data_IF_022019352666
#
_entry.id   IF_022019352666
#
_cell.length_a   1.000
_cell.length_b   1.000
_cell.length_c   1.000
_cell.angle_alpha   90.00
_cell.angle_beta   90.00
_cell.angle_gamma   90.00
#
_symmetry.space_group_name_H-M   'P 1'
#
loop_
_entity.id
_entity.type
_entity.pdbx_description
1 polymer ?
#
# COMPACT_ATOMS: atom_id res chain seq x y z
N UNK A 1 -76.93 35.81 0.05
CA UNK A 1 -76.44 35.84 -1.36
C UNK A 1 -74.96 36.89 -1.88
N UNK A 2 -74.38 36.92 -0.53
CA UNK A 2 -73.04 37.78 -0.65
C UNK A 2 -71.60 36.81 -0.03
N UNK A 3 -72.19 35.74 0.83
CA UNK A 3 -71.22 34.76 1.31
C UNK A 3 -70.34 33.95 0.43
N UNK A 4 -71.36 33.60 -0.51
CA UNK A 4 -71.09 31.94 -0.98
C UNK A 4 -69.88 32.62 -2.30
N UNK A 5 -69.71 33.87 -2.73
CA UNK A 5 -68.96 34.14 -3.98
C UNK A 5 -67.97 34.54 -3.48
N UNK A 6 -67.21 34.72 -1.84
CA UNK A 6 -65.97 34.99 -1.22
C UNK A 6 -65.78 33.58 -0.70
N UNK A 7 -66.18 32.92 -0.54
CA UNK A 7 -65.93 31.24 -0.49
C UNK A 7 -65.50 30.32 -1.81
N UNK A 8 -66.12 31.02 -2.86
CA UNK A 8 -65.55 30.36 -4.39
C UNK A 8 -64.12 31.44 -4.83
N UNK A 9 -64.12 32.25 -4.22
CA UNK A 9 -63.02 32.93 -4.45
C UNK A 9 -61.96 32.58 -3.85
N UNK A 10 -61.80 32.51 -2.68
CA UNK A 10 -61.08 31.70 -1.71
C UNK A 10 -60.72 30.00 -2.26
N UNK A 11 -61.56 29.25 -2.84
CA UNK A 11 -61.33 28.29 -3.44
C UNK A 11 -60.83 28.27 -4.63
N UNK A 12 -60.91 29.00 -5.51
CA UNK A 12 -60.13 29.53 -6.61
C UNK A 12 -58.90 29.76 -6.85
N UNK A 13 -58.47 30.48 -5.91
CA UNK A 13 -57.24 31.09 -5.40
C UNK A 13 -55.91 30.40 -4.72
N UNK A 14 -56.91 29.16 -4.14
CA UNK A 14 -55.89 27.81 -3.43
C UNK A 14 -55.76 26.77 -4.52
N UNK A 15 -56.35 26.89 -5.55
CA UNK A 15 -56.29 25.60 -6.42
C UNK A 15 -55.36 25.57 -8.19
N UNK A 16 -54.39 27.00 -7.79
CA UNK A 16 -53.52 27.30 -8.77
C UNK A 16 -52.17 27.48 -8.17
N UNK A 17 -52.00 26.64 -7.08
CA UNK A 17 -50.24 26.76 -6.60
C UNK A 17 -49.85 25.06 -6.86
N UNK A 18 -50.50 23.96 -7.47
CA UNK A 18 -49.71 22.64 -8.18
C UNK A 18 -48.83 23.20 -8.68
N UNK A 19 -47.56 24.41 -7.99
CA UNK A 19 -45.93 24.53 -8.71
C UNK A 19 -46.04 22.72 -9.14
N UNK A 20 -45.85 22.99 -10.87
CA UNK A 20 -45.82 21.73 -11.49
C UNK A 20 -44.00 21.89 -11.34
N UNK A 21 -43.91 20.72 -10.10
CA UNK A 21 -42.57 20.26 -10.01
C UNK A 21 -41.69 19.96 -11.57
N UNK A 22 -40.93 20.75 -11.91
CA UNK A 22 -40.04 20.57 -12.80
C UNK A 22 -39.26 19.32 -12.48
N UNK A 23 -39.00 18.33 -13.36
CA UNK A 23 -37.97 17.44 -13.50
C UNK A 23 -36.57 17.55 -13.52
N UNK A 24 -35.91 17.69 -12.51
CA UNK A 24 -34.23 18.11 -12.36
C UNK A 24 -33.65 16.67 -12.60
N UNK A 25 -32.65 17.35 -12.61
CA UNK A 25 -31.78 16.03 -13.50
C UNK A 25 -30.23 16.75 -13.20
N UNK A 26 -29.29 15.72 -12.35
CA UNK A 26 -27.34 15.65 -12.95
C UNK A 26 -27.54 16.22 -14.45
N UNK A 27 -26.35 17.10 -14.24
CA UNK A 27 -25.80 16.75 -15.62
C UNK A 27 -24.52 17.19 -15.60
N UNK A 28 -23.54 16.87 -16.17
CA UNK A 28 -22.11 16.42 -16.22
C UNK A 28 -21.65 15.76 -17.40
N UNK A 29 -20.67 15.83 -17.54
CA UNK A 29 -19.82 14.85 -18.65
C UNK A 29 -18.26 14.71 -18.86
N UNK A 30 -17.82 13.28 -18.66
CA UNK A 30 -17.05 12.70 -17.96
C UNK A 30 -15.43 13.20 -18.76
N UNK A 31 -16.13 13.57 -20.19
CA UNK A 31 -14.64 13.98 -20.54
C UNK A 31 -14.20 15.18 -20.14
N UNK A 32 -15.23 16.24 -19.51
CA UNK A 32 -14.50 17.31 -18.94
C UNK A 32 -14.13 17.28 -17.65
N UNK A 33 -15.31 16.09 -16.90
CA UNK A 33 -14.85 16.40 -15.66
C UNK A 33 -15.17 15.01 -14.88
N UNK A 34 -13.75 13.98 -15.34
CA UNK A 34 -14.17 12.95 -14.25
C UNK A 34 -15.18 12.54 -12.80
N UNK A 35 -15.60 13.35 -12.60
CA UNK A 35 -16.52 12.87 -11.17
C UNK A 35 -17.78 12.73 -11.57
N UNK A 36 -17.86 13.19 -12.80
CA UNK A 36 -19.48 12.61 -13.50
C UNK A 36 -19.45 11.18 -13.47
N UNK A 37 -18.25 10.18 -13.61
CA UNK A 37 -18.20 8.80 -13.88
C UNK A 37 -17.78 8.43 -12.06
N UNK A 38 -16.95 9.07 -11.80
CA UNK A 38 -15.89 8.52 -10.26
C UNK A 38 -16.92 8.86 -8.75
N UNK A 39 -17.59 9.87 -9.28
CA UNK A 39 -18.34 10.61 -7.72
C UNK A 39 -19.82 10.99 -7.80
N UNK A 40 -20.79 10.23 -8.60
CA UNK A 40 -22.45 10.78 -9.14
C UNK A 40 -22.63 11.38 -7.85
N UNK A 41 -23.29 12.36 -8.39
CA UNK A 41 -24.39 12.94 -6.57
C UNK A 41 -23.75 13.89 -5.98
N UNK A 42 -22.41 13.87 -5.45
CA UNK A 42 -21.80 14.64 -4.97
C UNK A 42 -20.95 15.79 -6.36
N UNK A 43 -20.96 17.11 -5.56
CA UNK A 43 -20.59 18.46 -6.33
C UNK A 43 -20.92 18.54 -7.96
N UNK A 44 -21.84 17.65 -8.37
CA UNK A 44 -22.90 17.80 -9.68
C UNK A 44 -23.61 18.64 -9.69
N UNK A 45 -23.55 19.71 -11.14
CA UNK A 45 -24.37 20.36 -11.54
C UNK A 45 -25.79 19.78 -12.00
N UNK A 46 -27.01 20.99 -11.78
CA UNK A 46 -28.38 20.21 -11.71
C UNK A 46 -28.63 21.10 -12.54
N UNK A 47 -29.28 20.34 -13.53
CA UNK A 47 -30.52 21.56 -14.66
C UNK A 47 -32.02 21.01 -14.54
N UNK A 48 -32.79 21.61 -14.90
CA UNK A 48 -34.73 22.06 -14.92
C UNK A 48 -34.41 21.44 -16.46
N UNK A 49 -34.95 19.95 -16.48
CA UNK A 49 -36.20 19.54 -17.60
C UNK A 49 -36.95 20.71 -18.32
N UNK A 50 -36.97 21.11 -19.18
CA UNK A 50 -38.17 21.85 -19.62
C UNK A 50 -39.37 21.44 -20.85
N UNK A 51 -39.12 19.81 -21.11
CA UNK A 51 -39.68 19.11 -21.79
C UNK A 51 -40.82 18.75 -20.86
N UNK A 52 -42.70 18.98 -20.62
CA UNK A 52 -43.22 18.11 -20.34
C UNK A 52 -42.67 16.48 -20.54
N UNK A 53 -42.73 15.68 -19.83
CA UNK A 53 -42.43 14.15 -19.36
C UNK A 53 -41.22 13.72 -20.22
N UNK A 54 -40.13 14.63 -19.77
CA UNK A 54 -38.89 14.41 -20.03
C UNK A 54 -38.34 13.17 -19.03
N UNK A 55 -36.75 12.91 -19.17
CA UNK A 55 -36.57 11.86 -18.32
C UNK A 55 -35.15 12.46 -18.12
N UNK A 56 -34.80 11.74 -16.87
CA UNK A 56 -33.07 12.04 -16.36
C UNK A 56 -32.93 10.71 -17.18
N UNK A 57 -31.44 10.83 -17.67
CA UNK A 57 -30.37 10.15 -18.43
C UNK A 57 -29.54 9.84 -17.91
N UNK A 58 -28.60 8.74 -17.54
CA UNK A 58 -27.50 8.29 -17.41
C UNK A 58 -27.02 7.63 -19.11
N UNK A 59 -26.28 8.25 -19.86
CA UNK A 59 -25.40 7.19 -21.16
C UNK A 59 -24.00 6.87 -20.88
N UNK A 60 -23.49 6.01 -21.52
CA UNK A 60 -22.10 5.58 -21.73
C UNK A 60 -21.52 6.19 -23.48
N UNK A 61 -21.03 6.43 -24.19
CA UNK A 61 -20.63 6.95 -25.36
C UNK A 61 -19.29 6.97 -25.42
N UNK A 62 -18.38 6.12 -26.08
CA UNK A 62 -17.27 5.83 -25.78
C UNK A 62 -15.99 5.53 -24.81
N UNK A 63 -17.02 4.56 -23.82
CA UNK A 63 -16.29 5.08 -22.53
C UNK A 63 -16.87 6.07 -21.37
N UNK A 64 -16.97 7.31 -21.81
CA UNK A 64 -17.12 8.69 -21.10
C UNK A 64 -18.57 8.51 -20.75
N UNK A 65 -19.06 8.77 -19.65
CA UNK A 65 -20.12 9.12 -19.27
C UNK A 65 -21.21 10.42 -18.93
N UNK A 66 -22.29 10.31 -19.32
CA UNK A 66 -23.13 11.28 -19.68
C UNK A 66 -24.36 11.39 -18.90
N UNK A 67 -24.84 12.78 -18.23
CA UNK A 67 -25.62 12.77 -17.31
C UNK A 67 -26.63 14.31 -18.00
N UNK A 68 -28.09 13.98 -17.66
CA UNK A 68 -28.60 15.31 -18.36
C UNK A 68 -30.17 14.84 -17.93
N UNK A 69 -31.00 15.81 -18.45
CA UNK A 69 -32.03 15.84 -19.27
C UNK A 69 -32.28 14.74 -20.53
N UNK A 70 -33.13 13.63 -21.16
CA UNK A 70 -33.12 12.97 -22.25
C UNK A 70 -33.64 14.15 -23.64
N UNK A 71 -34.08 14.92 -23.50
CA UNK A 71 -34.36 15.67 -24.62
C UNK A 71 -33.64 16.81 -25.28
N UNK A 72 -32.59 17.01 -23.83
CA UNK A 72 -31.37 17.76 -24.05
C UNK A 72 -30.13 17.06 -25.20
N UNK A 73 -29.88 16.13 -24.28
CA UNK A 73 -29.06 15.21 -24.64
C UNK A 73 -29.29 14.70 -25.94
N UNK A 74 -30.20 14.10 -26.14
CA UNK A 74 -30.56 13.08 -27.25
C UNK A 74 -32.19 13.93 -27.82
N UNK A 75 -32.44 15.09 -28.60
CA UNK A 75 -33.14 16.06 -29.00
C UNK A 75 -34.10 14.80 -29.72
N UNK A 76 -33.73 14.19 -30.56
CA UNK A 76 -34.85 12.62 -31.27
C UNK A 76 -35.25 11.56 -29.90
N UNK A 77 -35.20 11.73 -28.77
CA UNK A 77 -35.41 10.88 -27.44
C UNK A 77 -34.83 9.33 -27.90
N UNK A 78 -33.89 9.53 -28.43
CA UNK A 78 -33.15 8.09 -29.00
C UNK A 78 -31.63 7.73 -28.16
N UNK A 79 -31.67 7.25 -26.81
CA UNK A 79 -30.38 6.91 -26.02
C UNK A 79 -30.05 5.53 -26.22
N UNK A 80 -29.12 5.63 -26.83
CA UNK A 80 -28.42 4.42 -27.14
C UNK A 80 -27.43 3.36 -26.29
N UNK A 81 -28.01 1.99 -25.99
CA UNK A 81 -27.23 1.63 -24.86
C UNK A 81 -25.41 1.60 -24.70
N UNK A 82 -25.19 1.60 -23.70
CA UNK A 82 -25.36 1.25 -22.53
C UNK A 82 -26.28 2.91 -21.66
N UNK A 83 -26.95 2.50 -21.47
CA UNK A 83 -28.38 3.99 -21.20
C UNK A 83 -29.18 3.82 -20.37
N UNK A 84 -29.88 4.76 -19.58
CA UNK A 84 -30.35 4.20 -18.03
C UNK A 84 -31.08 5.20 -17.66
N UNK A 85 -32.35 5.32 -17.67
CA UNK A 85 -33.33 6.01 -17.87
C UNK A 85 -34.46 6.59 -16.42
N UNK A 86 -34.86 7.37 -16.08
CA UNK A 86 -35.71 7.55 -14.86
C UNK A 86 -36.66 9.17 -14.72
N UNK A 87 -37.53 8.81 -14.16
CA UNK A 87 -38.50 10.22 -14.30
C UNK A 87 -38.99 10.88 -12.94
N UNK A 88 -38.12 10.74 -11.78
CA UNK A 88 -37.73 11.33 -10.69
C UNK A 88 -37.02 12.33 -10.21
N UNK A 89 -37.43 13.53 -10.02
CA UNK A 89 -35.97 14.07 -9.95
C UNK A 89 -34.61 13.84 -8.96
N UNK A 90 -33.44 14.16 -9.80
CA UNK A 90 -32.18 14.11 -8.85
C UNK A 90 -32.28 12.21 -9.37
N UNK A 91 -32.68 11.13 -9.98
CA UNK A 91 -32.19 9.94 -9.64
C UNK A 91 -31.07 9.37 -10.58
N UNK A 92 -30.84 10.40 -11.74
CA UNK A 92 -29.70 9.64 -12.07
C UNK A 92 -28.59 10.27 -11.43
N UNK A 93 -28.27 9.71 -10.28
CA UNK A 93 -26.94 9.87 -9.15
C UNK A 93 -26.18 8.55 -9.00
N UNK A 94 -26.69 7.46 -9.40
CA UNK A 94 -25.61 6.50 -9.04
C UNK A 94 -24.39 6.06 -10.23
N UNK A 95 -23.57 5.00 -10.10
CA UNK A 95 -22.62 4.80 -10.78
C UNK A 95 -23.40 4.14 -11.48
N UNK A 96 -22.80 4.16 -13.03
CA UNK A 96 -23.60 3.56 -14.03
C UNK A 96 -22.12 3.32 -15.14
N UNK A 97 -21.86 2.32 -15.25
CA UNK A 97 -23.30 1.00 -15.03
C UNK A 97 -22.53 0.62 -13.65
N UNK A 98 -23.93 -0.43 -13.18
CA UNK A 98 -24.02 -0.68 -11.81
C UNK A 98 -22.74 -1.60 -11.36
N UNK A 99 -22.20 -2.65 -12.14
CA UNK A 99 -21.13 -2.90 -11.91
C UNK A 99 -19.55 -2.46 -12.57
N UNK A 100 -19.96 -1.45 -12.70
CA UNK A 100 -18.34 -0.53 -13.06
C UNK A 100 -17.45 -0.60 -12.69
N UNK A 101 -16.10 -1.24 -12.82
CA UNK A 101 -15.15 -1.84 -12.01
C UNK A 101 -14.77 -0.76 -10.66
N UNK A 102 -14.39 -0.93 -9.52
CA UNK A 102 -13.63 0.11 -8.75
C UNK A 102 -12.38 -0.31 -8.44
N UNK A 103 -11.65 0.64 -8.70
CA UNK A 103 -9.88 0.24 -8.08
C UNK A 103 -9.35 1.39 -7.10
N UNK A 104 -8.37 0.97 -6.58
CA UNK A 104 -7.88 2.06 -5.65
C UNK A 104 -6.88 3.06 -7.22
N UNK A 105 -7.30 4.39 -6.87
CA UNK A 105 -6.99 5.25 -7.76
C UNK A 105 -5.88 6.42 -7.15
N UNK A 106 -4.58 6.35 -7.70
CA UNK A 106 -3.65 7.48 -7.03
C UNK A 106 -2.45 7.08 -7.58
N UNK A 107 -1.66 8.10 -6.88
CA UNK A 107 0.20 8.71 -7.01
C UNK A 107 1.36 8.31 -6.35
N UNK A 108 2.20 8.21 -5.89
CA UNK A 108 3.00 8.76 -5.14
C UNK A 108 3.51 8.24 -3.29
N UNK A 109 4.21 8.50 -2.64
CA UNK A 109 4.19 7.79 -1.26
C UNK A 109 2.82 7.36 -0.59
N UNK A 110 1.49 8.48 -1.27
CA UNK A 110 0.36 8.22 -0.28
C UNK A 110 -0.18 6.45 -0.85
N UNK A 111 0.23 6.00 -1.81
CA UNK A 111 -0.41 4.79 -2.57
C UNK A 111 0.44 3.35 -2.12
N UNK A 112 1.25 2.93 -1.39
CA UNK A 112 1.85 2.20 -1.04
C UNK A 112 1.26 1.75 0.09
N UNK A 113 0.36 2.42 0.79
CA UNK A 113 -0.51 1.97 1.84
C UNK A 113 -1.83 2.25 1.33
N UNK A 114 -2.88 1.77 0.70
CA UNK A 114 -4.27 2.48 0.64
C UNK A 114 -5.13 1.69 1.76
N UNK A 115 -4.85 0.54 2.65
CA UNK A 115 -6.08 0.09 3.69
C UNK A 115 -6.84 0.90 4.44
N UNK A 116 -6.17 2.07 4.39
CA UNK A 116 -6.83 3.13 5.22
C UNK A 116 -7.84 4.37 4.77
N UNK A 117 -7.54 3.73 3.47
CA UNK A 117 -8.06 5.01 1.98
C UNK A 117 -9.00 4.91 1.25
N UNK A 118 -10.15 4.02 2.03
CA UNK A 118 -11.47 4.10 1.03
C UNK A 118 -11.98 5.47 0.30
N UNK A 119 -11.56 6.19 0.31
CA UNK A 119 -11.71 7.59 -0.45
C UNK A 119 -11.03 7.45 -1.77
N UNK A 120 -9.87 6.45 -2.03
CA UNK A 120 -9.30 6.34 -3.34
C UNK A 120 -9.78 5.18 -4.20
N UNK A 121 -11.05 4.37 -3.63
CA UNK A 121 -11.51 2.96 -4.28
C UNK A 121 -12.64 3.52 -5.25
N UNK A 122 -12.51 4.18 -6.13
CA UNK A 122 -13.40 4.63 -7.00
C UNK A 122 -13.33 4.16 -8.60
N UNK A 123 -14.80 4.53 -8.88
CA UNK A 123 -15.32 4.01 -10.15
C UNK A 123 -13.61 3.96 -10.91
N UNK A 124 -13.70 3.36 -12.40
CA UNK A 124 -12.93 3.65 -13.20
C UNK A 124 -13.27 4.71 -14.47
N UNK A 125 -12.63 5.96 -14.10
CA UNK A 125 -13.12 7.22 -15.21
C UNK A 125 -13.71 6.77 -16.43
N UNK A 126 -12.81 5.78 -17.36
CA UNK A 126 -13.30 5.41 -18.77
C UNK A 126 -14.01 3.75 -18.68
N UNK A 127 -15.21 3.75 -19.04
CA UNK A 127 -15.98 2.49 -18.54
C UNK A 127 -15.46 1.29 -20.11
N UNK A 128 -15.21 0.26 -19.07
CA UNK A 128 -14.98 -1.15 -20.11
C UNK A 128 -14.75 -1.84 -19.54
N UNK A 129 -16.27 -3.20 -19.95
CA UNK A 129 -16.33 -4.05 -19.44
C UNK A 129 -14.85 -4.91 -19.79
N UNK A 130 -14.16 -5.14 -20.00
CA UNK A 130 -12.78 -5.90 -19.49
C UNK A 130 -11.85 -5.22 -19.07
N UNK A 131 -12.16 -4.06 -18.45
CA UNK A 131 -11.18 -3.03 -17.60
C UNK A 131 -10.20 -4.10 -16.65
N UNK A 132 -9.22 -3.36 -15.93
CA UNK A 132 -8.47 -4.14 -15.05
C UNK A 132 -7.97 -2.94 -14.57
N UNK A 133 -8.07 -3.24 -12.71
CA UNK A 133 -7.01 -2.26 -11.85
C UNK A 133 -5.71 -2.81 -11.88
N UNK A 134 -4.68 -1.59 -12.06
CA UNK A 134 -3.14 -2.04 -11.78
C UNK A 134 -2.81 -1.52 -10.83
N UNK A 135 -1.29 -2.24 -10.77
CA UNK A 135 -0.56 -1.76 -9.91
C UNK A 135 0.55 -1.39 -10.11
N UNK A 136 1.76 -0.05 -10.34
CA UNK A 136 2.95 -0.32 -10.73
C UNK A 136 3.64 0.55 -9.38
N UNK A 137 4.98 0.18 -9.76
CA UNK A 137 5.93 -0.29 -8.02
C UNK A 137 6.58 0.85 -8.95
N UNK A 138 7.21 2.01 -8.76
CA UNK A 138 7.91 3.15 -9.63
C UNK A 138 9.38 3.45 -8.91
N UNK A 139 9.08 3.31 -7.14
CA UNK A 139 10.68 3.42 -6.55
C UNK A 139 9.77 2.52 -5.17
N UNK A 140 10.50 2.46 -3.80
CA UNK A 140 10.44 2.59 -2.23
C UNK A 140 9.47 3.37 -2.03
N UNK A 141 9.52 4.71 -2.48
CA UNK A 141 8.68 5.52 -2.40
C UNK A 141 7.53 5.96 -2.95
N UNK A 142 6.79 5.83 -4.35
CA UNK A 142 6.52 5.77 -5.30
C UNK A 142 5.57 4.77 -5.75
N UNK A 143 3.98 4.31 -5.50
CA UNK A 143 3.77 3.31 -6.37
C UNK A 143 1.88 4.43 -6.97
N UNK A 144 1.95 3.81 -7.74
CA UNK A 144 0.31 4.50 -8.70
C UNK A 144 -0.21 2.91 -9.06
N UNK A 145 -1.74 3.60 -8.84
CA UNK A 145 -2.48 2.93 -8.71
C UNK A 145 -3.47 3.47 -9.78
N UNK A 146 -4.38 2.55 -11.00
CA UNK A 146 -5.25 3.17 -11.14
C UNK A 146 -5.71 2.12 -12.44
N UNK A 147 -6.68 2.15 -13.53
CA UNK A 147 -7.59 1.49 -14.40
C UNK A 147 -6.93 1.67 -15.42
N UNK A 148 -6.27 0.12 -16.19
CA UNK A 148 -5.66 0.03 -17.64
C UNK A 148 -6.11 0.76 -18.51
N UNK A 149 -7.64 0.73 -19.01
CA UNK A 149 -8.29 1.41 -20.31
C UNK A 149 -7.99 2.89 -19.81
N UNK A 150 -8.06 3.55 -18.44
CA UNK A 150 -8.18 4.86 -18.00
C UNK A 150 -6.93 5.55 -18.50
N UNK A 151 -5.98 5.03 -17.37
CA UNK A 151 -4.81 5.68 -16.90
C UNK A 151 -3.17 4.52 -17.11
N UNK A 152 -3.29 3.94 -17.60
CA UNK A 152 -1.66 3.16 -17.64
C UNK A 152 -0.98 3.70 -18.73
N UNK A 153 0.01 3.56 -17.05
CA UNK A 153 1.42 4.20 -17.73
C UNK A 153 2.22 3.49 -19.02
N UNK A 154 2.68 3.95 -19.88
CA UNK A 154 3.65 3.66 -21.06
C UNK A 154 4.59 2.48 -20.20
N UNK A 155 5.31 2.63 -19.51
CA UNK A 155 5.90 1.76 -18.71
C UNK A 155 5.42 0.41 -17.93
N UNK A 156 3.77 0.57 -17.37
CA UNK A 156 3.64 -0.47 -16.95
C UNK A 156 3.15 -1.26 -17.92
N UNK A 157 2.89 -2.02 -19.51
CA UNK A 157 2.74 -3.63 -19.80
C UNK A 157 4.13 -4.43 -19.17
N UNK A 158 5.20 -4.24 -18.61
CA UNK A 158 5.92 -5.30 -18.13
C UNK A 158 6.31 -5.22 -16.79
N UNK A 159 5.81 -4.19 -15.96
CA UNK A 159 6.32 -4.50 -14.66
C UNK A 159 4.94 -4.16 -13.99
N UNK A 160 3.72 -4.08 -14.04
CA UNK A 160 2.43 -4.33 -13.55
C UNK A 160 1.52 -5.08 -12.96
N UNK A 161 1.18 -5.65 -11.89
CA UNK A 161 0.68 -6.32 -11.31
C UNK A 161 -1.34 -5.85 -11.75
N UNK A 162 -1.90 -7.02 -12.64
CA UNK A 162 -3.22 -6.38 -13.00
C UNK A 162 -4.26 -7.45 -12.43
N UNK A 163 -5.51 -6.97 -12.60
CA UNK A 163 -6.52 -7.90 -11.68
C UNK A 163 -7.89 -7.28 -11.97
N UNK A 164 -9.08 -8.06 -11.89
CA UNK A 164 -10.10 -7.59 -12.49
C UNK A 164 -11.13 -7.77 -11.87
N UNK A 165 -11.20 -7.30 -10.43
CA UNK A 165 -12.53 -7.24 -9.20
C UNK A 165 -12.27 -6.23 -8.52
N UNK A 166 -13.32 -5.74 -7.98
CA UNK A 166 -13.03 -4.47 -7.27
C UNK A 166 -12.53 -4.16 -6.27
N UNK A 167 -11.42 -3.02 -6.05
CA UNK A 167 -10.04 -3.09 -4.91
C UNK A 167 -9.32 -3.85 -5.19
N UNK A 168 -9.36 -4.93 -6.08
CA UNK A 168 -8.23 -5.91 -6.41
C UNK A 168 -6.49 -5.56 -6.14
N UNK A 169 -6.39 -3.98 -6.35
CA UNK A 169 -5.37 -3.59 -6.23
C UNK A 169 -5.15 -3.01 -4.44
N UNK A 170 -5.54 -3.08 -3.63
CA UNK A 170 -5.36 -2.96 -2.30
C UNK A 170 -4.31 -3.18 -2.00
N UNK A 171 -2.91 -4.30 -2.09
CA UNK A 171 -2.45 -5.02 -1.41
C UNK A 171 -0.89 -4.04 -1.61
N UNK A 172 -0.03 -4.52 -0.40
CA UNK A 172 0.91 -3.37 0.22
C UNK A 172 2.13 -3.51 -0.53
N UNK A 173 2.04 -2.25 -1.06
CA UNK A 173 3.42 -2.61 -2.19
C UNK A 173 4.93 -2.65 -2.02
N UNK A 174 5.13 -1.83 -0.64
CA UNK A 174 6.77 -1.86 0.20
C UNK A 174 6.19 -2.39 1.57
N UNK A 175 6.79 -3.78 1.54
CA UNK A 175 6.55 -4.36 3.10
C UNK A 175 8.48 -3.65 4.00
N UNK A 176 8.11 -3.63 5.23
CA UNK A 176 9.62 -4.13 5.78
C UNK A 176 9.99 -5.20 6.62
N UNK A 177 10.85 -6.13 6.26
CA UNK A 177 11.79 -6.55 6.95
C UNK A 177 12.55 -5.92 8.33
N UNK A 178 12.92 -6.86 9.55
CA UNK A 178 13.79 -6.43 10.23
C UNK A 178 14.78 -7.50 10.13
N UNK A 179 16.30 -6.92 10.50
CA UNK A 179 17.33 -8.08 10.66
C UNK A 179 18.24 -7.85 11.67
N UNK A 180 18.91 -7.99 12.69
CA UNK A 180 19.79 -7.69 13.37
C UNK A 180 21.27 -7.36 12.92
N UNK A 181 21.51 -5.84 13.04
CA UNK A 181 22.55 -5.43 12.44
C UNK A 181 23.36 -4.92 13.35
N UNK A 182 24.39 -6.00 13.43
CA UNK A 182 25.79 -5.85 14.18
C UNK A 182 27.19 -6.02 13.88
N UNK A 183 28.07 -5.83 14.35
CA UNK A 183 29.86 -5.77 14.34
C UNK A 183 30.48 -6.71 15.30
N UNK A 184 31.21 -7.86 15.43
CA UNK A 184 31.87 -7.60 16.31
C UNK A 184 33.80 -8.12 15.74
N UNK A 185 34.48 -7.41 16.24
CA UNK A 185 35.82 -8.21 15.84
C UNK A 185 37.06 -7.85 17.24
N UNK A 186 38.24 -8.23 16.63
CA UNK A 186 39.30 -8.21 17.85
C UNK A 186 39.12 -6.52 18.69
N UNK A 187 39.32 -5.55 18.23
CA UNK A 187 39.40 -4.62 18.55
C UNK A 187 38.10 -3.66 19.11
N UNK A 188 37.38 -3.99 18.69
CA UNK A 188 35.65 -3.66 19.14
C UNK A 188 35.16 -4.93 19.42
N UNK A 189 35.51 -5.70 19.96
CA UNK A 189 34.81 -6.90 20.40
C UNK A 189 33.00 -6.63 21.04
N UNK A 190 32.14 -7.17 20.27
CA UNK A 190 30.36 -6.71 20.57
C UNK A 190 29.98 -8.24 21.11
N UNK A 191 29.89 -8.71 22.19
CA UNK A 191 29.33 -9.82 22.97
C UNK A 191 28.18 -9.86 22.38
N UNK A 192 26.96 -8.89 22.09
CA UNK A 192 25.54 -8.53 21.89
C UNK A 192 25.24 -9.62 20.34
N UNK A 193 26.63 -9.08 19.65
CA UNK A 193 26.64 -9.94 18.29
C UNK A 193 26.98 -11.11 17.86
N UNK A 194 27.41 -11.73 18.93
CA UNK A 194 27.87 -13.10 19.66
C UNK A 194 27.30 -13.61 20.56
N UNK A 195 25.74 -12.92 21.16
CA UNK A 195 25.57 -13.60 22.71
C UNK A 195 24.41 -14.80 22.61
N UNK A 196 24.31 -14.88 23.65
CA UNK A 196 23.50 -16.00 24.14
C UNK A 196 23.05 -17.20 23.48
N UNK A 197 24.14 -18.41 24.05
CA UNK A 197 23.42 -19.40 23.48
C UNK A 197 22.26 -20.23 24.71
N UNK A 198 21.77 -19.73 24.66
CA UNK A 198 20.35 -20.36 25.38
C UNK A 198 19.41 -20.18 24.32
N UNK A 199 19.30 -21.99 24.31
CA UNK A 199 18.36 -21.94 22.67
C UNK A 199 16.71 -21.72 23.25
N UNK A 200 16.04 -20.39 22.84
CA UNK A 200 14.70 -20.61 23.10
C UNK A 200 14.32 -21.45 22.23
N UNK A 201 15.10 -22.03 20.90
CA UNK A 201 14.53 -23.05 20.07
C UNK A 201 15.78 -23.33 19.33
N UNK A 202 15.97 -24.88 18.95
CA UNK A 202 17.20 -25.22 18.07
C UNK A 202 17.60 -24.81 17.25
N UNK A 203 18.89 -23.97 17.47
CA UNK A 203 19.13 -23.04 16.20
C UNK A 203 19.02 -21.15 16.27
N UNK A 204 18.26 -21.44 17.36
CA UNK A 204 18.01 -19.74 17.14
C UNK A 204 18.30 -18.80 18.91
N UNK A 205 19.03 -17.81 19.22
CA UNK A 205 19.60 -17.75 20.16
C UNK A 205 18.84 -16.52 20.93
N UNK A 206 18.63 -16.47 21.88
CA UNK A 206 17.47 -15.13 22.64
C UNK A 206 17.83 -13.75 22.54
N UNK A 207 17.15 -13.42 21.92
CA UNK A 207 17.36 -11.81 21.46
C UNK A 207 16.44 -11.04 22.93
N UNK A 208 17.59 -10.48 23.57
CA UNK A 208 17.14 -9.33 24.49
C UNK A 208 16.91 -7.61 23.82
N UNK A 209 15.66 -7.35 24.30
CA UNK A 209 15.86 -5.86 23.85
C UNK A 209 16.52 -5.18 24.02
N UNK A 210 17.64 -4.91 24.74
CA UNK A 210 18.24 -3.88 25.41
C UNK A 210 19.47 -3.38 24.50
N UNK A 211 20.31 -4.15 23.47
CA UNK A 211 21.25 -4.22 22.80
C UNK A 211 21.38 -4.60 21.28
N UNK A 212 20.74 -5.34 21.03
CA UNK A 212 20.61 -5.22 19.31
C UNK A 212 19.79 -4.46 18.32
N UNK A 213 21.06 -3.75 17.32
CA UNK A 213 20.79 -2.76 16.85
C UNK A 213 20.05 -3.75 15.23
N UNK A 214 19.44 -3.23 14.85
CA UNK A 214 18.39 -3.51 14.09
C UNK A 214 18.68 -2.61 12.64
N UNK A 215 18.71 -3.27 11.33
CA UNK A 215 18.25 -2.95 9.98
C UNK A 215 17.28 -3.28 9.50
N UNK A 216 16.31 -2.34 8.73
CA UNK A 216 15.11 -2.20 7.75
C UNK A 216 15.11 -2.52 6.56
N UNK A 217 15.52 -3.94 6.28
CA UNK A 217 14.75 -4.00 4.28
C UNK A 217 13.75 -3.51 4.27
N UNK A 218 13.60 -2.45 2.77
CA UNK A 218 11.95 -1.90 2.53
C UNK A 218 12.30 -2.89 1.42
N UNK A 219 10.95 -3.76 1.24
CA UNK A 219 10.90 -4.80 0.21
C UNK A 219 9.65 -4.34 -0.97
N UNK A 220 10.02 -4.64 -2.43
CA UNK A 220 8.77 -3.91 -3.19
C UNK A 220 8.55 -5.74 -2.85
N UNK A 221 6.88 -5.14 -3.41
CA UNK A 221 5.94 -6.43 -3.36
C UNK A 221 6.61 -7.59 -4.73
N UNK A 222 6.34 -8.36 -4.55
CA UNK A 222 7.30 -9.50 -5.78
C UNK A 222 8.61 -9.79 -5.51
N UNK A 223 9.30 -8.95 -4.92
CA UNK A 223 10.69 -8.99 -4.38
C UNK A 223 11.06 -9.63 -2.80
N UNK A 224 12.37 -9.54 -2.61
CA UNK A 224 12.34 -10.59 -1.11
C UNK A 224 13.69 -10.07 -0.95
N UNK A 225 14.18 -8.76 -0.05
CA UNK A 225 15.09 -8.70 0.70
C UNK A 225 15.94 -9.85 1.67
N UNK A 226 16.81 -10.17 2.04
CA UNK A 226 17.66 -10.66 2.87
C UNK A 226 18.26 -10.14 4.60
N UNK A 227 18.29 -11.25 5.31
CA UNK A 227 19.54 -10.76 6.42
C UNK A 227 20.38 -11.51 6.07
N UNK A 228 21.44 -11.08 6.43
CA UNK A 228 22.78 -11.54 6.11
C UNK A 228 23.55 -11.74 7.53
N UNK A 229 24.55 -12.89 7.74
CA UNK A 229 25.47 -13.07 8.29
C UNK A 229 26.57 -13.34 7.77
N UNK A 230 27.60 -12.65 8.07
CA UNK A 230 29.42 -12.43 7.34
C UNK A 230 30.09 -13.17 8.50
N UNK A 231 30.81 -14.13 8.44
CA UNK A 231 31.79 -14.59 9.53
C UNK A 231 33.34 -15.24 8.75
N UNK A 232 34.42 -14.55 9.32
CA UNK A 232 35.82 -14.53 8.77
C UNK A 232 36.60 -14.86 9.87
N UNK A 233 36.89 -16.12 10.07
CA UNK A 233 37.11 -16.79 11.48
C UNK A 233 39.52 -15.99 10.83
N UNK A 234 39.74 -15.38 10.19
CA UNK A 234 41.14 -14.92 10.10
C UNK A 234 41.60 -14.12 10.47
N UNK A 235 40.08 -12.78 10.15
CA UNK A 235 40.23 -11.89 10.48
C UNK A 235 39.31 -11.57 12.00
N UNK A 236 38.73 -13.05 12.17
CA UNK A 236 37.81 -13.01 13.54
C UNK A 236 36.97 -11.65 13.65
N UNK A 237 36.37 -11.32 12.57
CA UNK A 237 35.23 -10.57 12.00
C UNK A 237 33.88 -11.13 12.17
N UNK A 238 32.99 -11.05 12.99
CA UNK A 238 31.32 -11.47 12.88
C UNK A 238 30.61 -10.33 12.23
N UNK A 239 29.81 -9.88 11.09
CA UNK A 239 28.66 -9.21 10.76
C UNK A 239 27.21 -9.61 10.54
N UNK A 240 26.51 -8.71 10.76
CA UNK A 240 24.98 -9.19 10.54
C UNK A 240 23.97 -7.96 10.12
N UNK A 241 23.47 -8.28 9.12
CA UNK A 241 22.74 -7.16 8.69
C UNK A 241 21.46 -7.63 7.58
N UNK A 242 21.49 -6.36 6.92
CA UNK A 242 20.63 -6.07 5.67
C UNK A 242 21.07 -6.26 4.55
N UNK A 243 20.27 -7.03 3.64
CA UNK A 243 20.89 -7.47 2.13
C UNK A 243 21.09 -5.87 1.35
N UNK A 244 19.93 -4.42 1.79
CA UNK A 244 20.14 -3.63 1.28
C UNK A 244 21.71 -2.78 1.28
N UNK A 245 22.21 -3.26 2.82
CA UNK A 245 23.39 -2.15 3.65
C UNK A 245 24.68 -3.57 3.42
N UNK A 246 24.24 -4.52 2.89
CA UNK A 246 25.30 -5.47 2.58
C UNK A 246 26.58 -5.05 1.84
N UNK A 247 27.75 -5.29 2.52
CA UNK A 247 29.00 -4.97 2.19
C UNK A 247 29.82 -5.88 1.11
N UNK A 248 31.02 -5.81 0.86
CA UNK A 248 31.80 -6.73 -0.21
C UNK A 248 32.16 -7.36 0.59
N UNK A 249 32.15 -8.38 0.81
CA UNK A 249 32.73 -9.67 1.67
C UNK A 249 33.51 -11.07 0.67
N UNK A 250 35.14 -10.43 0.43
CA UNK A 250 35.72 -11.29 -0.63
C UNK A 250 36.39 -12.81 0.27
N UNK A 251 36.53 -12.95 0.72
CA UNK A 251 36.47 -13.81 1.89
C UNK A 251 35.90 -13.84 3.45
N UNK A 252 35.67 -15.26 3.69
CA UNK A 252 34.78 -15.75 4.96
C UNK A 252 33.86 -16.68 4.93
N UNK A 253 32.67 -16.25 5.57
CA UNK A 253 31.64 -17.62 5.26
C UNK A 253 30.26 -16.36 5.10
N UNK A 254 29.26 -16.26 4.15
CA UNK A 254 28.57 -15.78 3.91
C UNK A 254 27.05 -16.41 4.30
N UNK A 255 26.56 -16.63 4.95
CA UNK A 255 24.95 -16.95 5.12
C UNK A 255 23.49 -15.95 4.96
N UNK A 256 23.18 -16.02 4.21
CA UNK A 256 21.76 -15.64 3.83
C UNK A 256 20.22 -16.22 4.29
N UNK A 257 19.60 -15.43 4.88
CA UNK A 257 18.42 -15.67 5.33
C UNK A 257 17.05 -14.89 5.06
N UNK A 258 15.72 -15.54 4.71
CA UNK A 258 14.59 -14.69 4.89
C UNK A 258 13.70 -14.36 6.22
N UNK A 259 12.20 -13.65 6.44
CA UNK A 259 11.87 -13.71 7.28
C UNK A 259 12.92 -12.50 8.36
N UNK A 260 11.79 -11.93 9.16
CA UNK A 260 11.85 -11.15 10.01
C UNK A 260 13.45 -12.11 11.08
N UNK A 261 14.40 -10.75 11.91
CA UNK A 261 15.56 -11.42 12.34
C UNK A 261 15.98 -13.13 12.19
N UNK A 262 15.79 -13.28 10.68
CA UNK A 262 16.08 -14.68 10.48
C UNK A 262 17.80 -15.05 10.77
N UNK A 263 18.58 -13.92 10.90
CA UNK A 263 19.92 -13.80 10.89
C UNK A 263 19.99 -14.04 12.36
N UNK A 264 19.42 -14.76 13.62
CA UNK A 264 19.28 -14.94 14.62
C UNK A 264 20.17 -15.67 15.33
N UNK A 265 21.11 -16.76 14.05
CA UNK A 265 21.14 -18.29 14.74
C UNK A 265 22.77 -17.97 15.64
N UNK A 266 22.34 -18.77 16.88
CA UNK A 266 23.66 -18.90 17.28
C UNK A 266 24.98 -19.11 16.73
N UNK A 267 25.67 -18.54 17.71
CA UNK A 267 27.51 -18.35 16.95
C UNK A 267 28.18 -19.07 17.87
N UNK A 268 29.35 -19.85 17.66
CA UNK A 268 30.12 -20.27 18.15
C UNK A 268 31.42 -19.13 19.24
N UNK A 269 31.00 -18.80 20.29
CA UNK A 269 31.61 -17.88 21.02
C UNK A 269 33.43 -18.16 21.03
N UNK A 270 34.38 -16.78 20.45
CA UNK A 270 35.92 -17.32 20.80
C UNK A 270 35.99 -16.39 22.01
N UNK A 271 36.56 -17.07 23.06
CA UNK A 271 37.13 -16.54 24.33
C UNK A 271 39.05 -16.47 24.14
N UNK A 272 39.32 -15.15 24.59
CA UNK A 272 40.79 -14.78 24.82
C UNK A 272 41.31 -15.57 25.62
N UNK A 273 42.18 -16.72 25.09
CA UNK A 273 43.07 -17.92 25.96
C UNK A 273 44.17 -16.82 26.47
N UNK A 274 44.66 -16.95 27.46
CA UNK A 274 45.79 -16.09 27.89
C UNK A 274 46.48 -17.23 29.28
N UNK A 275 47.97 -17.53 29.62
CA UNK A 275 48.42 -17.57 30.70
C UNK A 275 48.91 -16.67 31.26
N UNK A 276 49.12 -15.81 32.53
CA UNK A 276 49.53 -14.27 32.98
C UNK A 276 50.57 -14.75 33.28
N UNK A 277 51.17 -16.14 33.74
CA UNK A 277 52.38 -16.39 33.96
C UNK A 277 53.48 -16.32 33.08
N UNK A 278 53.07 -16.69 31.81
CA UNK A 278 54.09 -17.01 30.60
C UNK A 278 53.80 -15.74 29.77
N UNK A 279 52.50 -14.93 29.38
CA UNK A 279 52.54 -13.92 28.39
C UNK A 279 51.74 -12.71 29.74
N UNK A 280 53.15 -11.82 29.45
CA UNK A 280 52.94 -10.65 30.72
C UNK A 280 51.47 -9.45 29.58
N UNK A 281 51.53 -9.72 28.46
CA UNK A 281 50.43 -8.85 27.98
C UNK A 281 48.98 -9.51 28.11
N UNK A 282 48.40 -10.78 29.17
CA UNK A 282 47.37 -11.40 29.60
C UNK A 282 46.44 -9.83 30.07
N UNK A 283 47.38 -9.75 31.07
CA UNK A 283 46.90 -8.43 32.21
C UNK A 283 46.73 -7.48 31.70
N UNK A 284 47.34 -7.08 30.68
CA UNK A 284 46.82 -5.21 29.51
C UNK A 284 45.68 -6.10 28.66
N UNK A 285 45.53 -7.02 28.51
CA UNK A 285 44.62 -7.46 27.19
C UNK A 285 44.93 -7.25 25.76
N UNK A 286 46.00 -7.74 25.89
CA UNK A 286 46.36 -6.40 24.36
C UNK A 286 47.19 -7.79 23.28
N UNK A 287 46.16 -8.00 22.58
CA UNK A 287 46.73 -8.91 21.49
C UNK A 287 47.26 -10.90 22.01
N UNK A 288 45.67 -10.73 22.57
CA UNK A 288 45.77 -11.92 23.29
C UNK A 288 44.95 -12.82 22.10
N UNK A 289 45.74 -14.24 21.95
CA UNK A 289 45.12 -15.47 21.12
C UNK A 289 43.64 -15.49 21.47
N UNK A 290 42.52 -15.71 21.02
CA UNK A 290 41.08 -16.12 21.03
C UNK A 290 41.52 -17.98 20.55
N UNK A 291 41.06 -18.96 21.14
CA UNK A 291 40.06 -20.19 20.91
C UNK A 291 38.86 -20.12 20.58
N UNK A 292 37.96 -21.04 20.33
CA UNK A 292 36.74 -21.15 20.29
C UNK A 292 36.62 -21.75 21.16
N UNK A 293 35.49 -21.43 22.07
CA UNK A 293 34.62 -22.21 23.08
C UNK A 293 34.09 -22.98 22.79
N UNK A 294 33.92 -24.02 23.70
CA UNK A 294 32.94 -25.40 23.93
C UNK A 294 31.24 -25.04 23.16
N UNK A 295 31.13 -25.72 22.50
CA UNK A 295 29.47 -25.79 22.17
C UNK A 295 28.70 -25.66 23.42
N UNK A 296 27.86 -24.60 23.75
CA UNK A 296 26.84 -24.20 24.33
C UNK A 296 27.47 -23.05 25.54
N UNK A 297 29.30 -22.77 25.45
CA UNK A 297 29.38 -21.97 26.11
C UNK A 297 28.50 -20.12 25.56
N UNK A 298 28.18 -19.74 26.94
CA UNK A 298 27.09 -18.47 26.66
C UNK A 298 28.01 -17.02 27.21
N UNK A 299 29.37 -16.87 27.75
CA UNK A 299 30.02 -16.14 27.92
C UNK A 299 31.63 -16.39 28.13
N UNK A 300 32.37 -15.17 27.73
CA UNK A 300 33.88 -15.48 27.76
C UNK A 300 34.49 -15.02 28.94
N UNK A 301 35.02 -15.78 30.58
CA UNK A 301 34.81 -15.58 31.84
C UNK A 301 36.57 -15.44 31.70
N UNK A 302 36.50 -14.29 32.44
CA UNK A 302 38.12 -13.52 32.59
C UNK A 302 38.27 -14.11 34.20
N UNK A 303 39.00 -15.21 34.35
CA UNK A 303 39.63 -15.69 36.22
C UNK A 303 40.84 -15.27 36.11
N UNK A 304 40.74 -14.20 36.82
CA UNK A 304 42.42 -13.88 37.85
C UNK A 304 42.44 -14.60 38.59
N UNK A 305 43.64 -15.67 38.43
CA UNK A 305 44.36 -16.62 39.13
C UNK A 305 45.49 -15.75 39.33
N UNK A 306 45.81 -15.47 40.64
CA UNK A 306 46.95 -14.52 40.73
C UNK A 306 48.58 -15.49 40.69
#
# INVERSE_FOLDING_TARGET
>A
MRSSRRLLWILTVMQLLLAAVGLECYVCDSAEDAECATRPGQQLEVEECSQPNDECVTSITAGLTRRGCLRRLYPNGYCAEPCDRCTTSLCNRHVFPVDRLRCYQCSGATCIDVSTRPELLLPCPVYNEKDRCYTNILHLSNTQRGCEHTNLPPDCPHVCLKCNYNGCNAELTVSESHCLQCTSNRVASNPDCQREQLPEQPGQCALSNATVTQCVNKVMYGHRERCFTHHNNQTEVLQRGCSTTMGFFPTGQLQECYGDNCNAQCQDIACATCNSTSDPNCRSGHALKSQQCAPGTTACYSCEQG
#
